data_IF_481375974544
#
_entry.id   IF_481375974544
#
_cell.length_a   1.000
_cell.length_b   1.000
_cell.length_c   1.000
_cell.angle_alpha   90.00
_cell.angle_beta   90.00
_cell.angle_gamma   90.00
#
_symmetry.space_group_name_H-M   'P 1'
#
loop_
_entity.id
_entity.type
_entity.pdbx_description
1 polymer ?
#
# COMPACT_ATOMS: atom_id res chain seq x y z
N UNK A 1 -22.83 28.89 -12.01
CA UNK A 1 -21.43 28.86 -12.04
C UNK A 1 -21.46 27.73 -10.64
N UNK A 2 -21.48 26.26 -11.11
CA UNK A 2 -20.43 25.14 -9.70
C UNK A 2 -19.16 25.57 -9.97
N UNK A 3 -18.07 25.86 -8.77
CA UNK A 3 -16.92 25.06 -9.37
C UNK A 3 -17.06 23.44 -8.40
N UNK A 4 -16.68 22.30 -9.51
CA UNK A 4 -14.70 22.67 -9.57
C UNK A 4 -14.66 20.78 -9.29
N UNK A 5 -14.07 20.39 -10.80
CA UNK A 5 -13.80 19.14 -10.54
C UNK A 5 -12.22 19.15 -9.54
N UNK A 6 -12.77 17.33 -9.34
CA UNK A 6 -11.63 17.04 -7.94
C UNK A 6 -11.69 15.51 -9.09
N UNK A 7 -10.71 15.39 -10.17
CA UNK A 7 -10.65 14.61 -10.56
C UNK A 7 -9.01 13.24 -9.96
N UNK A 8 -9.39 12.57 -9.84
CA UNK A 8 -8.53 11.44 -9.91
C UNK A 8 -8.71 10.07 -8.47
N UNK A 9 -9.62 9.35 -8.54
CA UNK A 9 -9.55 8.19 -8.24
C UNK A 9 -9.40 7.11 -9.48
N UNK A 10 -8.27 6.73 -8.98
CA UNK A 10 -7.87 5.76 -9.82
C UNK A 10 -8.25 4.12 -9.53
N UNK A 11 -9.64 4.51 -9.52
CA UNK A 11 -10.12 2.59 -8.77
C UNK A 11 -9.98 1.86 -10.03
N UNK A 12 -9.41 0.79 -10.40
CA UNK A 12 -9.02 -0.64 -11.27
C UNK A 12 -10.01 -1.02 -10.49
N UNK A 13 -11.46 -0.77 -10.82
CA UNK A 13 -12.45 -2.10 -10.43
C UNK A 13 -12.23 -3.28 -10.77
N UNK A 14 -12.58 -4.53 -9.74
CA UNK A 14 -13.62 -5.46 -9.70
C UNK A 14 -13.83 -5.43 -8.13
N UNK A 15 -15.27 -5.94 -7.82
CA UNK A 15 -16.43 -5.02 -8.07
C UNK A 15 -16.88 -4.54 -6.36
N UNK A 16 -17.43 -3.68 -6.43
CA UNK A 16 -18.52 -3.04 -5.48
C UNK A 16 -19.33 -4.41 -4.62
N UNK A 17 -18.53 -4.46 -3.05
CA UNK A 17 -19.82 -5.18 -1.92
C UNK A 17 -18.96 -5.27 -0.71
N UNK A 18 -17.44 -4.24 -0.53
CA UNK A 18 -17.51 -4.13 1.14
C UNK A 18 -16.69 -2.78 1.25
N UNK A 19 -18.26 -2.32 1.73
CA UNK A 19 -18.29 -1.08 2.86
C UNK A 19 -18.63 -2.23 4.19
N UNK A 20 -18.18 -2.72 4.63
CA UNK A 20 -17.64 -3.56 5.78
C UNK A 20 -16.81 -3.59 6.67
N UNK A 21 -16.81 -2.70 7.58
CA UNK A 21 -16.09 -2.85 8.71
C UNK A 21 -16.09 -4.52 9.80
N UNK A 22 -14.45 -5.06 9.15
CA UNK A 22 -14.42 -6.46 9.37
C UNK A 22 -14.02 -6.10 10.80
N UNK A 23 -14.12 -6.16 11.75
CA UNK A 23 -13.25 -6.90 12.92
C UNK A 23 -12.73 -7.66 12.99
N UNK A 24 -11.44 -7.58 13.98
CA UNK A 24 -10.42 -8.24 14.78
C UNK A 24 -9.99 -9.50 13.74
N UNK A 25 -8.63 -9.72 14.38
CA UNK A 25 -7.90 -11.36 14.38
C UNK A 25 -7.19 -11.04 13.00
N UNK A 26 -5.59 -10.66 13.05
CA UNK A 26 -4.80 -11.51 13.72
C UNK A 26 -3.78 -11.16 14.22
N UNK A 27 -3.40 -11.82 15.42
CA UNK A 27 -2.66 -12.04 16.70
C UNK A 27 -1.48 -10.60 16.68
N UNK A 28 -1.04 -10.26 17.83
CA UNK A 28 -0.43 -9.76 18.20
C UNK A 28 1.30 -9.41 17.37
N UNK A 29 1.20 -8.13 17.14
CA UNK A 29 2.40 -7.96 16.68
C UNK A 29 2.34 -6.23 16.74
N UNK A 30 3.04 -5.42 17.57
CA UNK A 30 2.99 -4.11 17.90
C UNK A 30 2.84 -3.70 16.29
N UNK A 31 1.39 -3.31 15.90
CA UNK A 31 1.62 -2.40 14.59
C UNK A 31 2.39 -0.79 14.14
N UNK A 32 3.41 -1.31 14.18
CA UNK A 32 5.04 0.50 14.23
C UNK A 32 4.62 0.53 12.82
N UNK A 33 3.95 2.27 13.56
CA UNK A 33 3.95 3.27 12.72
C UNK A 33 5.20 3.63 12.33
N UNK A 34 5.34 3.76 10.67
CA UNK A 34 7.17 3.89 10.06
C UNK A 34 7.07 5.64 10.76
N UNK A 35 7.87 6.09 11.37
CA UNK A 35 8.24 7.74 11.82
C UNK A 35 9.14 8.16 10.13
N UNK A 36 9.48 7.92 9.67
CA UNK A 36 10.56 7.71 8.70
C UNK A 36 9.63 7.58 7.06
N UNK A 37 9.46 8.02 6.30
CA UNK A 37 9.14 7.58 4.84
C UNK A 37 10.36 6.54 4.56
N UNK A 38 11.57 6.43 4.62
CA UNK A 38 12.82 5.89 4.26
C UNK A 38 12.35 4.46 4.39
N UNK A 39 12.44 4.45 5.79
CA UNK A 39 12.41 3.03 6.25
C UNK A 39 11.39 2.41 5.80
N UNK A 40 10.06 3.23 5.79
CA UNK A 40 8.44 2.26 5.25
C UNK A 40 8.55 1.64 3.84
N UNK A 41 9.18 2.70 2.75
CA UNK A 41 9.77 2.60 1.48
C UNK A 41 10.78 1.39 1.15
N UNK A 42 11.70 1.43 2.05
CA UNK A 42 12.79 -0.13 1.91
C UNK A 42 12.02 -1.01 2.83
N UNK A 43 11.23 -0.99 3.26
CA UNK A 43 10.64 -2.80 4.35
C UNK A 43 9.33 -2.67 3.14
N UNK A 44 8.73 -2.19 2.69
CA UNK A 44 7.72 -2.26 1.46
C UNK A 44 8.22 -2.78 0.62
N UNK A 45 9.09 -2.49 -0.16
CA UNK A 45 9.80 -2.50 -0.75
C UNK A 45 10.37 -4.16 -1.27
N UNK A 46 11.10 -4.16 0.28
CA UNK A 46 11.43 -5.70 0.40
C UNK A 46 10.51 -7.06 0.84
N UNK A 47 9.02 -6.30 1.32
CA UNK A 47 8.24 -6.92 1.58
C UNK A 47 7.65 -7.60 0.19
N UNK A 48 7.35 -6.68 -0.65
CA UNK A 48 6.72 -7.13 -2.11
C UNK A 48 7.43 -7.64 -2.77
N UNK A 49 9.15 -7.78 -2.50
CA UNK A 49 10.07 -8.92 -3.75
C UNK A 49 9.85 -9.90 -2.61
N UNK A 50 9.79 -10.08 -1.35
CA UNK A 50 9.47 -11.64 -0.71
C UNK A 50 8.41 -12.84 -1.01
N UNK A 51 7.08 -12.27 -1.38
CA UNK A 51 5.99 -12.71 -1.89
C UNK A 51 5.16 -11.99 -2.31
N UNK A 52 5.22 -12.00 -3.86
CA UNK A 52 4.05 -10.21 -4.35
C UNK A 52 2.72 -10.88 -4.57
N UNK A 53 2.57 -11.93 -4.61
CA UNK A 53 1.25 -12.94 -4.61
C UNK A 53 0.51 -12.80 -3.49
N UNK A 54 1.40 -12.17 -2.77
CA UNK A 54 0.44 -12.18 -0.73
C UNK A 54 0.17 -11.13 -0.36
N UNK A 55 1.61 -9.91 -0.76
CA UNK A 55 1.86 -8.44 -0.63
C UNK A 55 0.43 -7.51 -1.33
N UNK A 56 -0.58 -6.89 0.03
CA UNK A 56 -1.55 -5.89 -0.58
C UNK A 56 -0.99 -4.69 -0.14
N UNK A 57 -1.18 -3.57 -0.87
CA UNK A 57 -0.96 -2.35 -0.47
C UNK A 57 -2.48 -1.53 -0.26
N UNK A 58 -2.46 -0.64 0.65
CA UNK A 58 -3.58 -0.17 0.61
C UNK A 58 -3.55 1.40 1.33
N UNK A 59 -3.91 2.34 0.24
CA UNK A 59 -3.85 3.78 0.69
C UNK A 59 -4.95 4.22 1.14
N UNK A 60 -5.07 5.02 1.89
CA UNK A 60 -6.55 5.98 2.44
C UNK A 60 -6.49 7.28 2.71
N UNK A 61 -6.84 8.11 2.01
CA UNK A 61 -6.57 9.30 1.80
C UNK A 61 -8.39 9.87 2.66
N UNK A 62 -7.98 11.32 3.55
CA UNK A 62 -9.29 11.60 4.11
C UNK A 62 -8.96 13.17 3.47
N UNK A 63 -9.70 13.85 3.15
CA UNK A 63 -9.83 15.39 3.04
C UNK A 63 -9.92 15.88 4.15
N UNK A 64 -11.02 16.03 5.00
CA UNK A 64 -11.06 17.23 6.06
C UNK A 64 -10.18 16.72 6.78
N UNK A 65 -9.52 16.12 7.20
CA UNK A 65 -8.83 15.70 8.20
C UNK A 65 -6.86 15.90 7.53
N UNK A 66 -6.72 16.33 6.27
CA UNK A 66 -5.78 16.36 5.63
C UNK A 66 -4.85 15.24 5.82
N UNK A 67 -5.33 13.81 5.91
CA UNK A 67 -4.29 12.61 6.32
C UNK A 67 -4.43 12.00 5.07
N UNK A 68 -3.07 11.28 5.28
CA UNK A 68 -2.51 10.29 4.20
C UNK A 68 -2.80 9.10 4.72
N UNK A 69 -2.93 7.45 4.94
CA UNK A 69 -2.44 6.71 5.33
C UNK A 69 -1.95 5.72 4.50
N UNK A 70 -0.80 4.84 4.45
CA UNK A 70 -0.59 3.98 3.39
C UNK A 70 -0.35 2.48 4.49
N UNK A 71 -0.65 1.68 3.78
CA UNK A 71 -0.44 0.24 5.01
C UNK A 71 -0.07 -0.66 3.45
N UNK A 72 0.86 -1.37 3.65
CA UNK A 72 1.44 -3.04 3.02
C UNK A 72 1.38 -4.03 3.99
N UNK A 73 0.67 -5.04 3.61
CA UNK A 73 0.57 -6.37 4.36
C UNK A 73 0.66 -7.50 3.67
N UNK A 74 1.26 -8.71 4.46
CA UNK A 74 1.65 -9.90 3.26
C UNK A 74 0.77 -10.88 4.81
N UNK A 75 -0.61 -10.55 5.30
CA UNK A 75 -1.20 -11.08 6.38
C UNK A 75 -0.74 -11.61 7.35
N UNK A 76 0.98 -11.74 7.36
CA UNK A 76 1.61 -12.13 8.63
C UNK A 76 2.79 -10.70 9.37
N UNK A 77 3.06 -9.93 8.19
CA UNK A 77 3.58 -8.12 8.72
C UNK A 77 2.71 -7.47 8.32
N UNK A 78 2.70 -6.00 8.96
CA UNK A 78 1.83 -4.95 8.54
C UNK A 78 2.67 -3.82 8.88
N UNK A 79 3.22 -2.88 7.88
CA UNK A 79 3.88 -2.09 7.46
C UNK A 79 2.75 -0.61 7.68
N UNK A 80 2.75 0.48 8.09
CA UNK A 80 1.90 1.43 7.78
C UNK A 80 2.74 2.77 8.20
N UNK A 81 2.43 3.63 7.50
CA UNK A 81 3.06 5.26 7.14
C UNK A 81 1.59 5.93 7.43
N UNK A 82 1.48 6.85 7.99
CA UNK A 82 0.62 7.88 8.49
C UNK A 82 1.65 9.27 8.24
N UNK A 83 0.91 10.20 7.14
CA UNK A 83 1.20 11.49 6.98
C UNK A 83 0.56 12.68 6.90
N UNK A 84 0.47 13.85 7.62
CA UNK A 84 -0.45 14.98 6.94
C UNK A 84 0.42 15.77 5.72
N UNK A 85 1.86 16.06 5.58
CA UNK A 85 2.56 16.51 4.90
C UNK A 85 2.76 16.30 2.89
N UNK A 86 1.90 17.32 2.50
CA UNK A 86 1.66 17.40 1.12
C UNK A 86 2.90 16.91 0.21
N UNK A 87 3.94 17.27 0.75
CA UNK A 87 5.43 16.48 0.18
C UNK A 87 5.52 15.19 -0.01
N UNK A 88 4.61 14.59 1.31
CA UNK A 88 5.00 12.96 1.01
C UNK A 88 4.13 12.26 0.06
N UNK A 89 3.27 13.10 -0.04
CA UNK A 89 2.01 12.80 -1.13
C UNK A 89 2.51 11.85 -2.47
N UNK A 90 3.07 12.89 -3.16
CA UNK A 90 4.21 12.77 -4.14
C UNK A 90 5.12 11.44 -4.41
N UNK A 91 5.70 11.12 -3.46
CA UNK A 91 6.47 9.66 -3.05
C UNK A 91 5.65 8.63 -2.78
N UNK A 92 4.38 9.01 -1.77
CA UNK A 92 3.84 7.88 -1.84
C UNK A 92 3.22 7.34 -2.79
N UNK A 93 2.74 7.99 -3.79
CA UNK A 93 2.32 8.25 -5.43
C UNK A 93 3.41 7.28 -6.34
N UNK A 94 4.49 7.62 -5.95
CA UNK A 94 5.76 7.01 -6.85
C UNK A 94 5.84 5.82 -6.10
N UNK A 95 6.28 5.51 -5.61
CA UNK A 95 6.12 3.86 -4.67
C UNK A 95 5.26 2.96 -5.01
N UNK A 96 3.79 3.70 -4.89
CA UNK A 96 2.52 2.72 -5.20
C UNK A 96 2.46 2.30 -6.96
N UNK A 97 3.09 3.71 -7.68
CA UNK A 97 2.51 3.18 -9.02
C UNK A 97 4.24 2.34 -9.73
N UNK A 98 5.38 2.21 -8.61
CA UNK A 98 6.53 1.73 -8.82
C UNK A 98 6.05 0.28 -8.63
N UNK A 99 5.19 -0.15 -7.90
CA UNK A 99 4.87 -1.41 -6.97
C UNK A 99 3.51 -1.74 -7.98
N UNK A 100 3.16 -0.98 -8.41
CA UNK A 100 1.56 -1.68 -9.55
C UNK A 100 2.69 -1.80 -11.04
N UNK A 101 3.52 -1.23 -11.42
CA UNK A 101 4.52 -1.94 -12.30
C UNK A 101 5.41 -3.09 -12.11
N UNK A 102 5.77 -3.09 -11.26
CA UNK A 102 6.67 -4.51 -10.17
C UNK A 102 5.69 -5.52 -10.55
N UNK A 103 4.01 -5.70 -10.42
CA UNK A 103 3.01 -6.53 -10.15
C UNK A 103 2.71 -6.59 -11.70
N UNK A 104 2.78 -6.33 -12.61
CA UNK A 104 2.20 -6.13 -14.23
C UNK A 104 3.76 -6.71 -14.71
N UNK A 105 4.90 -6.80 -14.58
CA UNK A 105 6.19 -7.13 -15.22
C UNK A 105 6.53 -8.16 -15.13
N UNK A 106 5.98 -9.38 -16.30
CA UNK A 106 6.79 -10.69 -16.06
C UNK A 106 7.60 -11.23 -14.56
N UNK A 107 8.09 -10.59 -14.91
CA UNK A 107 9.67 -10.78 -13.89
C UNK A 107 9.81 -10.95 -12.74
N UNK A 108 8.17 -11.22 -11.95
CA UNK A 108 8.30 -11.76 -10.81
C UNK A 108 9.35 -12.90 -10.24
N UNK A 109 10.79 -12.89 -9.94
CA UNK A 109 11.26 -13.94 -9.29
C UNK A 109 10.37 -14.84 -8.61
N UNK A 110 10.21 -16.07 -9.29
CA UNK A 110 9.55 -17.33 -9.61
C UNK A 110 11.11 -17.73 -8.47
N UNK A 111 11.03 -17.83 -7.24
CA UNK A 111 12.07 -18.74 -6.58
C UNK A 111 12.69 -19.99 -7.59
N UNK A 112 13.42 -20.17 -7.94
CA UNK A 112 14.68 -20.44 -8.53
C UNK A 112 15.03 -21.95 -7.48
N UNK A 113 13.88 -22.81 -6.95
CA UNK A 113 14.59 -23.78 -6.56
C UNK A 113 14.59 -25.13 -7.71
N UNK A 114 15.48 -25.46 -8.02
CA UNK A 114 16.59 -26.21 -8.40
C UNK A 114 16.05 -27.25 -7.30
N UNK A 115 15.44 -28.46 -8.30
CA UNK A 115 15.38 -29.27 -7.40
C UNK A 115 16.31 -29.97 -8.38
N UNK A 116 17.35 -30.71 -8.22
CA UNK A 116 18.26 -32.22 -8.49
C UNK A 116 17.56 -33.03 -9.85
#
# INVERSE_FOLDING_TARGET
MPPGFCFKQLYFATPLKYLIRYPLFTVYDIMPYYQTWEEFARAAEKLYLTDPMKVRVVLKYRHCDGNLCLKVTDDAVCLQYKTDQAQDVKKIEKLHGKLMRLMVSKESHSGAMETD
#
